data_IF_893609197778
#
_entry.id   IF_893609197778
#
_cell.length_a   1.000
_cell.length_b   1.000
_cell.length_c   1.000
_cell.angle_alpha   90.00
_cell.angle_beta   90.00
_cell.angle_gamma   90.00
#
_symmetry.space_group_name_H-M   'P 1'
#
loop_
_entity.id
_entity.type
_entity.pdbx_description
1 polymer ?
#
# COMPACT_ATOMS: atom_id res chain seq x y z
N UNK A 1 -10.32 7.16 15.73
CA UNK A 1 -9.67 8.92 15.92
C UNK A 1 -8.50 8.42 14.82
N UNK A 2 -8.26 8.78 13.53
CA UNK A 2 -6.89 9.15 12.47
C UNK A 2 -5.67 10.45 13.53
N UNK A 3 -4.85 9.99 13.74
CA UNK A 3 -3.99 10.52 15.05
C UNK A 3 -2.95 11.38 14.58
N UNK A 4 -2.65 11.37 13.40
CA UNK A 4 -1.31 11.39 12.46
C UNK A 4 -1.91 12.43 11.18
N UNK A 5 -0.61 13.47 10.73
CA UNK A 5 -1.52 14.34 10.30
C UNK A 5 -1.46 13.98 8.59
N UNK A 6 0.09 12.87 8.56
CA UNK A 6 -0.54 12.09 7.44
C UNK A 6 -1.73 11.04 6.72
N UNK A 7 -2.04 10.63 7.99
CA UNK A 7 -3.16 9.81 7.43
C UNK A 7 -4.12 10.85 7.13
N UNK A 8 -4.52 11.62 7.85
CA UNK A 8 -5.37 13.01 7.62
C UNK A 8 -5.37 13.31 5.78
N UNK A 9 -3.86 13.73 5.49
CA UNK A 9 -3.77 13.99 4.46
C UNK A 9 -3.84 13.33 3.17
N UNK A 10 -3.83 11.89 3.74
CA UNK A 10 -4.23 10.68 2.84
C UNK A 10 -5.36 10.33 2.81
N UNK A 11 -6.34 10.58 3.54
CA UNK A 11 -7.97 10.23 3.47
C UNK A 11 -8.44 11.47 2.94
N UNK A 12 -8.26 12.61 3.25
CA UNK A 12 -8.70 13.44 2.82
C UNK A 12 -8.32 13.79 0.57
N UNK A 13 -7.03 12.79 0.20
CA UNK A 13 -6.43 12.82 -1.10
C UNK A 13 -7.46 11.99 -1.34
N UNK A 14 -8.26 10.40 -0.73
CA UNK A 14 -8.51 9.62 -0.88
C UNK A 14 -10.29 9.90 -1.38
N UNK A 15 -10.68 10.85 -0.31
CA UNK A 15 -12.02 11.48 -0.98
C UNK A 15 -12.15 11.97 -1.97
N UNK A 16 -10.96 12.82 -2.78
CA UNK A 16 -11.15 13.59 -4.17
C UNK A 16 -11.89 12.65 -4.96
N UNK A 17 -12.88 13.98 -5.46
CA UNK A 17 -13.14 13.06 -6.45
C UNK A 17 -12.96 12.64 -7.53
N UNK A 18 -11.63 12.93 -8.47
CA UNK A 18 -10.94 12.07 -9.15
C UNK A 18 -10.46 10.87 -8.86
N UNK A 19 -9.83 10.81 -7.22
CA UNK A 19 -9.43 9.54 -7.21
C UNK A 19 -10.27 7.91 -7.20
N UNK A 20 -11.76 8.99 -6.68
CA UNK A 20 -12.90 8.34 -6.56
C UNK A 20 -13.39 7.68 -7.70
N UNK A 21 -13.45 8.20 -8.49
CA UNK A 21 -13.63 8.39 -10.07
C UNK A 21 -12.73 7.43 -10.62
N UNK A 22 -11.39 7.58 -10.57
CA UNK A 22 -10.72 6.63 -11.15
C UNK A 22 -10.87 5.02 -10.63
N UNK A 23 -11.03 4.73 -9.29
CA UNK A 23 -11.51 3.90 -8.58
C UNK A 23 -12.47 3.09 -8.94
N UNK A 24 -13.33 3.66 -9.56
CA UNK A 24 -14.71 3.41 -9.64
C UNK A 24 -14.45 2.88 -11.57
N UNK A 25 -13.79 3.74 -12.06
CA UNK A 25 -13.81 3.47 -13.97
C UNK A 25 -12.63 2.35 -13.56
N UNK A 26 -11.89 2.62 -13.16
CA UNK A 26 -10.22 0.96 -13.43
C UNK A 26 -10.70 -0.04 -13.08
N UNK A 27 -11.26 -0.34 -11.39
CA UNK A 27 -11.44 -1.85 -10.94
C UNK A 27 -12.90 -2.21 -11.25
N UNK A 28 -13.38 -3.57 -11.06
CA UNK A 28 -14.32 -4.03 -11.58
C UNK A 28 -15.37 -4.37 -9.76
N UNK A 29 -14.17 -3.69 -8.92
CA UNK A 29 -14.64 -4.22 -7.56
C UNK A 29 -13.27 -3.15 -6.72
N UNK A 30 -13.30 -2.46 -5.56
CA UNK A 30 -12.45 -1.89 -4.90
C UNK A 30 -13.42 -1.57 -3.28
N UNK A 31 -12.24 -1.89 -2.28
CA UNK A 31 -12.64 -1.80 -0.87
C UNK A 31 -11.69 -1.49 -0.03
N UNK A 32 -11.86 -0.49 0.77
CA UNK A 32 -10.27 -0.04 1.67
C UNK A 32 -11.17 -0.40 2.68
N UNK A 33 -10.36 -0.54 4.24
CA UNK A 33 -10.31 -0.12 5.39
C UNK A 33 -8.70 0.46 6.11
N UNK A 34 -9.07 0.90 7.04
CA UNK A 34 -7.99 1.13 8.24
C UNK A 34 -7.78 -0.05 8.58
N UNK A 35 -6.13 -0.47 9.53
CA UNK A 35 -5.86 -1.57 9.97
C UNK A 35 -6.00 -1.22 11.57
N UNK A 36 -5.91 -2.14 12.23
CA UNK A 36 -5.82 -1.55 14.11
C UNK A 36 -5.20 -2.66 14.55
N UNK A 37 -3.60 -1.84 14.93
CA UNK A 37 -2.73 -3.23 15.22
C UNK A 37 -3.08 -3.58 16.88
N UNK A 38 -3.89 -3.20 17.35
CA UNK A 38 -4.32 -4.12 18.34
C UNK A 38 -5.40 -5.51 18.51
N UNK A 39 -6.62 -5.25 16.92
CA UNK A 39 -7.58 -5.91 16.24
C UNK A 39 -7.40 -6.67 15.57
N UNK A 40 -6.59 -6.30 14.99
CA UNK A 40 -6.12 -7.06 13.26
C UNK A 40 -4.57 -8.17 13.41
N UNK A 41 -4.95 -9.00 13.58
CA UNK A 41 -3.96 -9.48 13.17
C UNK A 41 -2.99 -9.71 11.36
N UNK A 42 -2.92 -9.05 11.33
CA UNK A 42 -3.01 -8.55 9.81
C UNK A 42 -1.18 -7.77 9.83
N UNK A 43 0.20 -8.23 9.42
CA UNK A 43 1.19 -7.43 9.39
C UNK A 43 1.98 -8.45 8.90
N UNK A 44 3.55 -7.36 8.09
CA UNK A 44 4.22 -7.86 7.29
C UNK A 44 5.29 -8.26 8.30
N UNK A 45 5.52 -9.28 8.57
CA UNK A 45 7.31 -9.43 8.96
C UNK A 45 8.11 -8.91 8.47
N UNK A 46 9.15 -8.63 9.44
CA UNK A 46 10.50 -8.39 8.78
C UNK A 46 11.45 -8.67 9.91
N UNK A 47 12.82 -8.43 9.55
CA UNK A 47 14.17 -8.76 10.33
C UNK A 47 14.59 -7.90 10.49
N UNK A 48 15.29 -7.31 11.87
CA UNK A 48 15.56 -6.15 12.02
C UNK A 48 16.44 -5.93 13.22
N UNK A 49 17.92 -5.89 12.94
CA UNK A 49 19.08 -6.34 14.51
C UNK A 49 18.78 -7.79 14.49
N UNK A 50 18.46 -8.47 14.00
CA UNK A 50 18.39 -9.97 14.23
C UNK A 50 17.52 -10.42 15.32
N UNK A 51 16.32 -9.81 15.13
CA UNK A 51 15.25 -10.20 15.58
C UNK A 51 14.22 -10.10 14.96
N UNK A 52 12.88 -11.13 14.49
CA UNK A 52 11.64 -10.71 14.18
C UNK A 52 10.68 -9.55 14.70
N UNK A 53 10.49 -8.79 13.81
CA UNK A 53 9.79 -7.13 13.63
C UNK A 53 8.27 -7.66 13.44
N UNK A 54 6.97 -7.44 13.61
CA UNK A 54 5.89 -6.90 12.99
C UNK A 54 5.50 -5.43 12.17
N UNK A 55 5.38 -5.50 11.33
CA UNK A 55 5.59 -3.76 10.30
C UNK A 55 3.73 -4.17 10.04
N UNK A 56 2.90 -3.41 10.78
CA UNK A 56 1.46 -3.21 10.91
C UNK A 56 1.15 -1.57 9.71
N UNK A 57 0.48 -2.11 8.24
CA UNK A 57 0.77 -0.85 7.80
C UNK A 57 -0.75 -0.09 8.18
N UNK A 58 -1.31 1.21 7.53
CA UNK A 58 -2.11 1.95 8.00
C UNK A 58 -3.52 1.75 7.45
N UNK A 59 -3.37 1.19 6.44
CA UNK A 59 -4.61 1.00 5.44
C UNK A 59 -4.01 0.01 4.37
N UNK A 60 -5.00 -0.90 4.26
CA UNK A 60 -5.74 -2.32 3.11
C UNK A 60 -6.18 -1.64 1.79
N UNK A 61 -6.14 -1.92 0.74
CA UNK A 61 -7.15 -1.97 -0.62
C UNK A 61 -7.30 -3.17 -0.87
N UNK A 62 -8.26 -3.42 -1.32
CA UNK A 62 -8.62 -4.85 -1.98
C UNK A 62 -9.27 -4.09 -3.26
N UNK A 63 -8.34 -4.55 -4.49
CA UNK A 63 -9.34 -4.01 -5.50
C UNK A 63 -8.92 -5.35 -6.83
N UNK A 64 -9.97 -5.41 -7.60
CA UNK A 64 -10.19 -6.16 -8.57
C UNK A 64 -10.02 -6.02 -9.79
N UNK A 65 -9.16 -6.59 -10.88
CA UNK A 65 -9.58 -6.41 -12.43
C UNK A 65 -9.59 -7.69 -13.14
N UNK A 66 -10.61 -7.71 -13.95
CA UNK A 66 -10.93 -8.96 -14.12
C UNK A 66 -10.41 -10.74 -13.31
N UNK A 67 -9.53 -11.34 -13.56
CA UNK A 67 -8.99 -12.40 -12.68
C UNK A 67 -8.22 -11.97 -11.87
N UNK A 68 -7.65 -10.99 -11.78
CA UNK A 68 -6.42 -10.27 -10.94
C UNK A 68 -7.18 -9.43 -9.64
N UNK A 69 -6.23 -9.99 -8.33
CA UNK A 69 -6.99 -9.55 -7.15
C UNK A 69 -5.82 -8.58 -6.84
N UNK A 70 -5.69 -7.50 -6.53
CA UNK A 70 -4.31 -6.44 -5.98
C UNK A 70 -5.09 -6.32 -4.17
N UNK A 71 -3.82 -6.58 -3.88
CA UNK A 71 -3.63 -6.60 -2.38
C UNK A 71 -2.65 -5.40 -2.00
N UNK A 72 -2.81 -4.01 -1.80
CA UNK A 72 -2.72 -3.18 -1.39
C UNK A 72 -2.48 -2.64 0.01
N UNK A 73 -1.20 -2.30 0.39
CA UNK A 73 -1.01 -1.80 1.49
C UNK A 73 -0.29 -0.61 1.13
N UNK A 74 -1.26 0.80 1.93
CA UNK A 74 -0.49 1.73 2.19
C UNK A 74 -0.29 2.55 3.15
N UNK A 75 0.69 2.90 3.40
CA UNK A 75 1.43 3.13 5.15
C UNK A 75 1.43 5.25 5.08
N UNK A 76 0.84 6.02 5.47
CA UNK A 76 1.06 7.64 5.08
C UNK A 76 2.23 7.84 6.22
N UNK A 77 3.14 8.11 5.62
CA UNK A 77 4.49 9.01 6.19
C UNK A 77 4.44 10.46 6.73
N UNK A 78 4.68 10.78 7.82
CA UNK A 78 5.28 11.88 7.96
C UNK A 78 6.48 12.54 8.11
N UNK A 79 7.00 13.40 8.98
CA UNK A 79 8.18 13.42 8.89
C UNK A 79 9.38 12.77 9.30
N UNK A 80 9.20 12.16 10.22
CA UNK A 80 10.31 11.26 10.75
C UNK A 80 10.11 9.80 9.85
N UNK A 81 11.32 9.95 8.99
CA UNK A 81 11.35 8.95 8.25
C UNK A 81 12.48 7.98 8.53
N UNK A 82 12.45 7.30 9.84
CA UNK A 82 13.00 6.00 10.38
C UNK A 82 12.36 4.58 10.28
N UNK A 83 13.14 4.12 9.86
CA UNK A 83 12.82 2.21 9.81
C UNK A 83 11.41 1.97 8.59
N UNK A 84 11.47 2.64 7.44
CA UNK A 84 10.56 2.54 6.17
C UNK A 84 12.00 1.84 5.41
N UNK A 85 13.03 1.70 5.67
CA UNK A 85 13.82 0.94 4.74
C UNK A 85 13.52 -0.45 4.85
N UNK A 86 14.08 -1.17 6.17
CA UNK A 86 13.61 -2.45 6.59
C UNK A 86 12.66 -2.99 5.83
N UNK A 87 11.40 -2.10 6.26
CA UNK A 87 9.89 -2.64 5.45
C UNK A 87 10.09 -2.74 3.77
N UNK A 88 10.63 -2.05 3.36
CA UNK A 88 10.49 -1.85 2.05
C UNK A 88 11.61 -3.15 1.58
N UNK A 89 12.52 -3.32 2.04
CA UNK A 89 13.38 -4.54 2.05
C UNK A 89 12.73 -5.70 2.02
N UNK A 90 11.64 -5.84 3.10
CA UNK A 90 11.39 -7.14 3.08
C UNK A 90 9.96 -6.90 2.40
N UNK A 91 9.49 -6.11 1.96
CA UNK A 91 8.66 -6.23 0.82
C UNK A 91 8.86 -6.57 -0.58
N UNK A 92 10.37 -5.99 -0.72
CA UNK A 92 11.29 -6.89 -2.05
C UNK A 92 10.83 -8.49 -2.08
N UNK A 93 10.44 -9.05 -1.18
CA UNK A 93 10.54 -10.36 -1.50
C UNK A 93 8.78 -10.43 -1.98
N UNK A 94 7.59 -9.46 -2.20
CA UNK A 94 6.55 -9.80 -2.99
C UNK A 94 6.55 -8.93 -4.07
N UNK A 95 7.17 -7.41 -3.94
CA UNK A 95 7.37 -6.98 -5.47
C UNK A 95 7.73 -8.04 -6.79
N UNK A 96 7.08 -7.37 -7.59
CA UNK A 96 6.63 -7.81 -8.66
C UNK A 96 6.54 -9.50 -9.04
N UNK A 97 5.94 -10.35 -8.06
CA UNK A 97 5.29 -11.31 -7.87
C UNK A 97 4.09 -11.89 -8.10
N UNK A 98 3.25 -12.57 -8.73
CA UNK A 98 2.11 -12.78 -9.02
C UNK A 98 1.82 -14.29 -8.58
N UNK A 99 0.99 -13.96 -7.17
CA UNK A 99 0.25 -15.14 -6.90
C UNK A 99 -0.79 -16.12 -7.60
N UNK A 100 -0.78 -17.75 -8.11
CA UNK A 100 -1.81 -18.15 -7.72
C UNK A 100 -1.98 -18.83 -6.91
N UNK A 101 -3.84 -18.91 -6.49
CA UNK A 101 -4.74 -19.80 -5.56
C UNK A 101 -4.32 -21.28 -6.36
N UNK A 102 -4.07 -22.34 -5.64
CA UNK A 102 -4.12 -23.56 -5.81
C UNK A 102 -5.12 -24.27 -6.37
N UNK A 103 -6.46 -24.11 -6.32
CA UNK A 103 -7.56 -24.58 -7.47
C UNK A 103 -8.08 -23.48 -8.19
N UNK A 104 -7.21 -22.53 -8.41
CA UNK A 104 -7.82 -21.54 -9.95
C UNK A 104 -6.20 -21.24 -10.02
N UNK A 105 -5.21 -21.73 -11.21
CA UNK A 105 -4.06 -21.24 -11.67
C UNK A 105 -4.11 -19.68 -12.43
N UNK A 106 -5.86 -19.64 -13.48
CA UNK A 106 -5.81 -18.27 -13.86
C UNK A 106 -5.89 -17.38 -13.27
N UNK A 107 -6.90 -17.26 -12.11
CA UNK A 107 -6.48 -16.34 -10.98
C UNK A 107 -5.37 -15.56 -10.27
N UNK A 108 -4.60 -14.52 -10.57
CA UNK A 108 -4.05 -13.80 -10.30
C UNK A 108 -4.23 -12.80 -9.07
N UNK A 109 -3.10 -13.44 -7.94
CA UNK A 109 -3.07 -12.55 -6.65
C UNK A 109 -1.72 -11.56 -6.75
N UNK A 110 -1.82 -10.07 -6.82
CA UNK A 110 -0.40 -9.27 -6.47
C UNK A 110 -0.78 -8.58 -5.03
N UNK A 111 0.33 -7.85 -4.08
CA UNK A 111 0.51 -7.91 -2.90
C UNK A 111 1.43 -6.61 -3.45
N UNK A 112 1.20 -4.93 -3.30
CA UNK A 112 1.62 -4.46 -3.67
C UNK A 112 1.68 -3.45 -1.75
N UNK A 113 2.92 -2.71 -1.49
CA UNK A 113 3.21 -2.36 0.01
C UNK A 113 3.54 -0.66 -1.14
N UNK A 114 2.74 0.26 -0.43
CA UNK A 114 3.31 1.74 -0.91
C UNK A 114 3.25 2.39 0.62
N UNK A 115 4.19 3.59 0.80
CA UNK A 115 4.04 4.67 1.69
C UNK A 115 4.08 5.88 1.27
N UNK A 116 2.93 6.62 1.92
CA UNK A 116 2.44 7.61 1.42
C UNK A 116 2.90 8.97 1.92
N UNK A 117 3.63 10.44 0.73
CA UNK A 117 3.47 11.48 2.01
C UNK A 117 5.04 12.00 0.28
N UNK A 118 6.00 12.91 1.22
CA UNK A 118 6.81 13.67 0.34
C UNK A 118 8.02 12.77 -0.22
N UNK A 119 7.73 12.08 -1.17
CA UNK A 119 9.03 11.52 -2.11
C UNK A 119 9.90 12.43 -2.62
N UNK A 120 10.31 13.48 -2.32
CA UNK A 120 11.12 14.40 -2.29
C UNK A 120 12.19 14.10 -1.60
N UNK A 121 11.68 14.13 -0.14
CA UNK A 121 12.43 13.62 0.78
C UNK A 121 12.98 12.38 1.08
N UNK A 122 12.77 11.57 0.39
CA UNK A 122 13.75 10.05 0.06
C UNK A 122 14.75 9.48 -0.19
N UNK A 123 15.65 8.96 -0.08
CA UNK A 123 16.53 8.71 -1.19
C UNK A 123 16.22 7.91 -2.79
N UNK A 124 16.86 8.00 -3.29
CA UNK A 124 16.33 7.78 -4.92
C UNK A 124 15.79 6.08 -4.81
N UNK A 125 16.17 5.06 -4.13
CA UNK A 125 16.79 3.87 -4.13
C UNK A 125 15.36 3.38 -3.87
N UNK A 126 14.76 4.34 -2.96
CA UNK A 126 13.47 3.89 -2.42
C UNK A 126 12.38 4.66 -2.61
N UNK A 127 12.72 5.71 -4.16
CA UNK A 127 11.12 6.79 -4.31
C UNK A 127 10.42 5.61 -4.59
N UNK A 128 10.59 4.40 -5.84
CA UNK A 128 9.23 3.98 -6.12
C UNK A 128 8.42 2.93 -5.08
N UNK A 129 8.61 2.90 -3.92
CA UNK A 129 7.52 2.59 -2.67
C UNK A 129 6.74 3.68 -2.43
N UNK A 130 7.41 4.78 -2.71
CA UNK A 130 6.26 6.01 -2.28
C UNK A 130 5.36 6.26 -3.31
N UNK A 131 4.22 6.62 -2.99
CA UNK A 131 3.05 7.50 -3.53
C UNK A 131 3.25 9.01 -2.93
N UNK A 132 3.54 9.94 -4.48
CA UNK A 132 3.50 11.49 -3.48
C UNK A 132 2.33 11.71 -3.35
N UNK A 133 2.89 12.41 -1.93
CA UNK A 133 1.04 13.18 -1.81
C UNK A 133 0.79 14.14 -2.94
N UNK A 134 -0.94 14.02 -3.09
CA UNK A 134 -1.20 14.91 -4.34
C UNK A 134 -0.86 13.79 -5.81
N UNK A 135 -0.51 12.59 -5.42
CA UNK A 135 -0.14 11.57 -6.70
C UNK A 135 -0.93 10.32 -6.70
N UNK A 136 -2.14 9.92 -5.56
CA UNK A 136 -2.85 8.76 -5.27
C UNK A 136 -3.75 8.33 -6.73
N UNK A 137 -4.24 9.54 -7.28
CA UNK A 137 -4.96 9.18 -8.52
C UNK A 137 -3.98 8.31 -9.32
N UNK A 138 -2.92 8.65 -9.83
CA UNK A 138 -2.00 8.78 -10.61
C UNK A 138 -1.50 7.15 -10.34
N UNK A 139 -1.35 7.03 -9.04
CA UNK A 139 -1.21 5.69 -8.52
C UNK A 139 -1.90 4.73 -8.69
N UNK A 140 -3.01 4.84 -8.72
CA UNK A 140 -4.53 3.76 -8.89
C UNK A 140 -4.81 3.86 -10.33
N UNK A 141 -4.07 4.74 -11.23
CA UNK A 141 -4.54 4.42 -12.41
C UNK A 141 -3.16 3.40 -12.91
N UNK A 142 -2.04 3.27 -12.75
CA UNK A 142 -1.22 2.52 -12.67
C UNK A 142 -1.22 1.61 -12.68
N UNK A 143 -1.44 1.16 -11.14
CA UNK A 143 -1.52 -0.23 -10.00
C UNK A 143 -2.47 -1.48 -11.25
N UNK A 144 -3.16 -0.79 -12.11
CA UNK A 144 -4.24 -2.34 -12.52
C UNK A 144 -3.52 -3.44 -14.00
N UNK A 145 -1.79 -2.79 -14.51
CA UNK A 145 -1.17 -3.48 -14.88
C UNK A 145 -0.35 -4.60 -14.86
#
# INVERSE_FOLDING_TARGET
MVKVKSEIDFLQELQDQETTKTLQANYDFWAFSKIDEHLDNLFIPYINDAAERRFFPDFIFWLQKGDTQIICFIDPKGTKISDYQHKADAYKLFKDKIFNPKNDPYFKIKVVLKFYGDKNRVPEKYRDYWIQKGKLNDFFLTLKD
#
